data_IF_894229077013
#
_entry.id   IF_894229077013
#
_cell.length_a   1.000
_cell.length_b   1.000
_cell.length_c   1.000
_cell.angle_alpha   90.00
_cell.angle_beta   90.00
_cell.angle_gamma   90.00
#
_symmetry.space_group_name_H-M   'P 1'
#
loop_
_entity.id
_entity.type
_entity.pdbx_description
1 polymer ?
#
# COMPACT_ATOMS: atom_id res chain seq x y z
N UNK A 1 -0.87 17.77 -14.48
CA UNK A 1 -0.61 17.13 -12.77
C UNK A 1 -0.26 15.37 -13.52
N UNK A 2 0.61 14.75 -12.43
CA UNK A 2 1.17 13.70 -12.76
C UNK A 2 0.75 13.03 -11.81
N UNK A 3 -0.21 11.82 -11.68
CA UNK A 3 -0.54 10.56 -10.52
C UNK A 3 -0.01 9.40 -10.71
N UNK A 4 0.52 8.68 -9.64
CA UNK A 4 1.17 7.54 -9.82
C UNK A 4 -0.03 6.44 -8.85
N UNK A 5 -0.87 5.59 -10.00
CA UNK A 5 -1.29 4.45 -8.83
C UNK A 5 -0.28 3.25 -8.86
N UNK A 6 -0.37 3.12 -7.32
CA UNK A 6 0.58 1.69 -6.86
C UNK A 6 -0.60 0.48 -6.67
N UNK A 7 -0.25 -0.34 -7.43
CA UNK A 7 -0.80 -2.22 -7.05
C UNK A 7 -0.43 -3.07 -6.48
N UNK A 8 -0.56 -3.98 -5.48
CA UNK A 8 0.27 -5.07 -4.83
C UNK A 8 -0.28 -6.14 -6.07
N UNK A 9 -0.51 -6.27 -6.96
CA UNK A 9 -1.06 -7.07 -8.24
C UNK A 9 -2.47 -6.29 -8.59
N UNK A 10 -2.35 -6.77 -9.96
CA UNK A 10 -3.45 -6.63 -10.73
C UNK A 10 -4.01 -7.73 -11.50
N UNK A 11 -4.40 -8.92 -10.38
CA UNK A 11 -5.35 -9.74 -11.08
C UNK A 11 -6.80 -9.10 -11.17
N UNK A 12 -7.55 -9.96 -11.63
CA UNK A 12 -8.62 -10.28 -11.50
C UNK A 12 -9.67 -10.42 -9.66
N UNK A 13 -10.08 -8.86 -10.13
CA UNK A 13 -10.58 -8.89 -8.52
C UNK A 13 -11.31 -7.58 -8.29
N UNK A 14 -11.93 -7.32 -7.16
CA UNK A 14 -12.98 -6.18 -7.06
C UNK A 14 -12.10 -4.53 -7.02
N UNK A 15 -11.13 -4.70 -6.07
CA UNK A 15 -10.55 -3.59 -5.97
C UNK A 15 -9.50 -3.33 -6.96
N UNK A 16 -9.29 -4.24 -7.82
CA UNK A 16 -8.40 -4.20 -9.22
C UNK A 16 -9.25 -3.28 -10.26
N UNK A 17 -10.27 -3.66 -10.28
CA UNK A 17 -11.49 -3.17 -11.17
C UNK A 17 -11.55 -2.01 -10.98
N UNK A 18 -11.96 -1.46 -9.51
CA UNK A 18 -12.76 -0.35 -9.20
C UNK A 18 -11.24 1.00 -9.69
N UNK A 19 -9.97 0.21 -9.43
CA UNK A 19 -8.58 1.43 -9.81
C UNK A 19 -8.69 1.37 -10.77
N UNK A 20 -8.87 -0.02 -12.11
CA UNK A 20 -8.59 0.61 -13.50
C UNK A 20 -10.14 1.45 -13.79
N UNK A 21 -11.57 1.51 -13.51
CA UNK A 21 -11.89 2.30 -13.90
C UNK A 21 -11.93 4.04 -12.99
N UNK A 22 -11.07 3.76 -11.86
CA UNK A 22 -10.70 5.27 -11.91
C UNK A 22 -9.58 5.68 -12.86
N UNK A 23 -8.60 5.04 -13.01
CA UNK A 23 -7.44 5.23 -14.04
C UNK A 23 -8.29 5.54 -15.13
N UNK A 24 -9.34 4.79 -15.84
CA UNK A 24 -10.14 5.34 -17.05
C UNK A 24 -10.51 6.77 -17.19
N UNK A 25 -10.87 6.92 -16.09
CA UNK A 25 -11.92 8.45 -15.55
C UNK A 25 -10.89 9.51 -16.15
N UNK A 26 -9.57 9.23 -14.86
CA UNK A 26 -8.56 10.32 -14.82
C UNK A 26 -7.84 10.55 -16.24
N UNK A 27 -7.62 9.33 -16.99
CA UNK A 27 -6.55 9.45 -18.27
C UNK A 27 -7.49 10.31 -19.38
N UNK A 28 -8.95 10.56 -18.80
CA UNK A 28 -9.67 10.93 -20.11
C UNK A 28 -9.93 12.72 -19.33
N UNK A 29 -9.48 13.07 -18.67
CA UNK A 29 -9.10 14.17 -18.20
C UNK A 29 -7.80 14.68 -17.92
N UNK A 30 -6.85 14.30 -18.98
CA UNK A 30 -5.54 14.45 -19.14
C UNK A 30 -4.90 14.96 -18.16
N UNK A 31 -5.00 13.61 -17.20
CA UNK A 31 -3.81 13.20 -16.48
C UNK A 31 -2.70 12.75 -16.77
N UNK A 32 -1.67 12.84 -16.34
CA UNK A 32 -0.42 11.71 -16.68
C UNK A 32 -0.39 10.90 -15.53
N UNK A 33 -0.91 9.86 -16.40
CA UNK A 33 -0.94 8.59 -14.96
C UNK A 33 0.13 7.30 -15.58
N UNK A 34 0.42 7.26 -14.14
CA UNK A 34 1.68 5.78 -14.17
C UNK A 34 1.01 5.16 -13.31
N UNK A 35 0.49 3.62 -13.80
CA UNK A 35 0.50 2.60 -12.66
C UNK A 35 1.93 1.64 -12.35
N UNK A 36 2.46 1.64 -11.26
CA UNK A 36 3.06 0.56 -10.47
C UNK A 36 2.54 -0.70 -9.91
N UNK A 37 2.71 -1.92 -11.06
CA UNK A 37 2.47 -2.78 -10.69
C UNK A 37 3.79 -3.67 -9.80
N UNK A 38 3.17 -4.11 -8.66
CA UNK A 38 4.47 -4.79 -7.66
C UNK A 38 4.51 -6.06 -7.58
N UNK A 39 3.44 -6.20 -8.30
CA UNK A 39 3.53 -8.22 -8.30
C UNK A 39 3.13 -7.98 -10.05
N UNK A 40 4.25 -7.93 -11.17
CA UNK A 40 4.11 -8.62 -12.59
C UNK A 40 3.45 -10.07 -12.87
N UNK A 41 3.66 -10.64 -11.81
CA UNK A 41 2.84 -12.39 -11.97
C UNK A 41 1.62 -11.74 -11.96
N UNK A 42 0.91 -10.96 -11.31
CA UNK A 42 -0.95 -10.77 -11.13
C UNK A 42 -0.51 -9.50 -12.59
N UNK A 43 -0.96 -9.84 -13.47
CA UNK A 43 -1.13 -8.82 -14.48
C UNK A 43 -2.61 -8.80 -15.27
N UNK A 44 -3.79 -9.65 -15.07
CA UNK A 44 -4.53 -10.22 -15.91
C UNK A 44 -5.65 -8.80 -16.13
N UNK A 45 -5.38 -7.97 -15.02
CA UNK A 45 -6.35 -6.22 -15.40
C UNK A 45 -5.41 -5.68 -16.35
N UNK A 46 -4.23 -5.71 -16.36
CA UNK A 46 -3.52 -4.54 -17.08
C UNK A 46 -3.91 -4.29 -18.32
N UNK A 47 -4.54 -5.50 -19.44
CA UNK A 47 -4.93 -5.10 -20.43
C UNK A 47 -6.04 -4.09 -20.72
N UNK A 48 -7.11 -3.78 -19.46
CA UNK A 48 -7.80 -3.30 -19.54
C UNK A 48 -7.78 -1.68 -18.95
N UNK A 49 -6.18 -1.39 -18.69
CA UNK A 49 -5.80 -0.29 -18.78
C UNK A 49 -5.52 0.76 -19.89
N UNK A 50 -5.90 1.90 -19.84
CA UNK A 50 -5.66 2.46 -21.28
C UNK A 50 -4.23 2.99 -22.08
N UNK A 51 -4.18 2.87 -23.47
CA UNK A 51 -3.09 2.80 -23.92
C UNK A 51 -2.20 3.61 -23.42
N UNK A 52 -2.30 5.27 -23.62
CA UNK A 52 -1.47 6.15 -23.20
C UNK A 52 -1.41 6.06 -21.47
N UNK A 53 -1.62 5.43 -20.85
CA UNK A 53 -1.21 5.01 -19.21
C UNK A 53 -0.05 4.26 -19.27
N UNK A 54 0.95 4.92 -18.62
CA UNK A 54 2.73 4.33 -18.35
C UNK A 54 2.26 2.82 -17.40
N UNK A 55 1.90 1.70 -17.60
CA UNK A 55 2.74 0.74 -16.76
C UNK A 55 3.96 0.37 -16.70
N UNK A 56 4.40 0.45 -14.87
CA UNK A 56 5.80 -0.31 -14.83
C UNK A 56 6.04 -1.38 -13.81
N UNK A 57 6.54 -1.96 -13.98
CA UNK A 57 6.75 -3.39 -13.18
C UNK A 57 7.56 -3.26 -12.48
N UNK A 58 7.65 -3.14 -11.17
CA UNK A 58 8.65 -2.85 -9.61
C UNK A 58 8.53 -3.98 -9.02
N UNK A 59 9.20 -5.27 -9.26
CA UNK A 59 8.99 -6.54 -8.52
C UNK A 59 9.02 -6.49 -6.98
N UNK A 60 8.46 -5.99 -5.83
CA UNK A 60 8.66 -5.78 -4.63
C UNK A 60 7.93 -7.39 -3.81
N UNK A 61 8.80 -8.18 -3.15
CA UNK A 61 8.34 -9.10 -2.05
C UNK A 61 6.79 -9.20 -1.66
N UNK A 62 6.04 -9.55 -1.05
CA UNK A 62 5.27 -9.77 0.06
C UNK A 62 5.66 -10.72 1.00
N UNK A 63 6.93 -11.18 0.97
CA UNK A 63 7.83 -11.98 2.01
C UNK A 63 7.95 -10.89 3.41
N UNK A 64 7.76 -9.37 3.36
CA UNK A 64 8.18 -8.56 3.85
C UNK A 64 6.75 -8.41 5.01
N UNK A 65 5.89 -8.66 4.04
CA UNK A 65 4.23 -8.22 4.43
C UNK A 65 3.74 -8.97 6.16
N UNK A 66 3.55 -8.91 7.73
CA UNK A 66 3.19 -8.86 8.73
C UNK A 66 2.56 -10.35 8.71
N UNK A 67 1.27 -10.43 7.28
CA UNK A 67 0.19 -11.55 7.38
C UNK A 67 1.49 -12.51 7.03
N UNK A 68 2.48 -13.03 6.76
CA UNK A 68 3.46 -14.26 6.13
C UNK A 68 3.67 -14.83 7.39
N UNK A 69 4.23 -13.86 8.72
CA UNK A 69 4.29 -14.61 9.45
C UNK A 69 3.57 -14.36 11.06
N UNK A 70 2.73 -13.53 10.93
CA UNK A 70 1.47 -13.16 11.40
C UNK A 70 1.26 -14.64 12.31
N UNK A 71 1.38 -16.13 11.79
CA UNK A 71 0.51 -16.78 12.23
C UNK A 71 1.62 -17.34 14.03
N UNK A 72 2.86 -16.63 13.30
CA UNK A 72 3.59 -17.21 14.75
C UNK A 72 3.04 -16.33 16.16
N UNK A 73 2.19 -15.17 16.36
CA UNK A 73 2.00 -14.30 17.53
C UNK A 73 1.29 -15.64 17.57
N UNK A 74 -0.11 -16.75 17.45
CA UNK A 74 -0.45 -17.72 17.88
C UNK A 74 0.34 -19.29 18.22
N UNK A 75 1.91 -18.75 18.84
CA UNK A 75 2.89 -19.66 19.21
C UNK A 75 2.89 -19.36 20.94
N UNK A 76 1.83 -19.86 21.47
CA UNK A 76 1.88 -19.90 23.39
C UNK A 76 3.43 -20.12 23.34
N UNK A 77 4.45 -20.04 25.18
CA UNK A 77 3.88 -18.59 25.49
C UNK A 77 4.67 -17.21 24.80
N UNK A 78 5.39 -18.13 23.55
CA UNK A 78 6.58 -16.95 22.76
C UNK A 78 6.53 -16.50 21.39
N UNK A 79 5.08 -16.52 21.07
CA UNK A 79 4.54 -16.30 20.26
C UNK A 79 4.98 -14.65 19.38
N UNK A 80 5.14 -13.40 20.61
CA UNK A 80 5.23 -12.62 20.04
C UNK A 80 6.84 -12.25 20.32
N UNK A 81 7.17 -12.80 21.15
CA UNK A 81 9.00 -12.76 21.01
C UNK A 81 9.29 -13.35 19.56
N UNK A 82 8.61 -14.67 19.45
CA UNK A 82 9.24 -15.24 17.73
C UNK A 82 8.80 -14.15 16.57
N UNK A 83 7.81 -13.32 16.31
CA UNK A 83 7.51 -12.67 15.97
C UNK A 83 7.88 -11.39 15.41
N UNK A 84 8.22 -10.94 16.58
CA UNK A 84 9.63 -9.88 16.77
C UNK A 84 10.91 -9.85 15.96
N UNK A 85 11.42 -11.42 16.47
CA UNK A 85 12.47 -11.51 16.14
C UNK A 85 12.45 -11.78 14.65
N UNK A 86 11.05 -12.57 13.87
CA UNK A 86 11.32 -12.39 12.80
C UNK A 86 10.96 -10.83 11.77
N UNK A 87 10.36 -10.27 12.54
CA UNK A 87 10.00 -8.36 11.77
C UNK A 87 10.95 -7.22 11.88
N UNK A 88 12.08 -7.64 12.81
CA UNK A 88 13.21 -6.91 12.38
C UNK A 88 14.30 -7.42 11.76
N UNK A 89 14.61 -8.34 11.66
CA UNK A 89 15.17 -8.78 10.54
C UNK A 89 14.72 -7.96 8.77
N UNK A 90 13.53 -8.42 8.91
CA UNK A 90 12.72 -8.53 7.39
C UNK A 90 12.51 -7.22 7.37
N UNK A 91 12.30 -6.15 7.86
CA UNK A 91 12.29 -4.63 8.03
C UNK A 91 13.47 -3.78 7.64
N UNK A 92 14.77 -4.64 8.22
CA UNK A 92 16.11 -4.21 7.75
C UNK A 92 16.46 -4.37 6.35
N UNK A 93 15.97 -6.12 5.85
CA UNK A 93 16.28 -5.81 4.39
C UNK A 93 14.96 -5.00 3.32
N UNK A 94 14.07 -4.68 4.18
CA UNK A 94 13.29 -4.11 3.43
C UNK A 94 13.81 -2.74 2.80
N UNK A 95 14.42 -2.02 4.00
CA UNK A 95 15.18 -0.81 3.86
C UNK A 95 16.47 -0.70 2.97
N UNK A 96 17.30 -2.09 2.67
CA UNK A 96 18.30 -2.34 1.48
C UNK A 96 17.65 -2.71 0.68
N UNK A 97 16.26 -3.26 0.43
CA UNK A 97 16.12 -3.51 -0.74
C UNK A 97 15.23 -2.39 -1.41
N UNK A 98 15.05 -1.24 -0.59
CA UNK A 98 14.47 -0.04 -1.23
C UNK A 98 15.31 0.71 -2.14
N UNK A 99 16.83 0.53 -1.65
CA UNK A 99 17.97 1.39 -2.44
C UNK A 99 17.92 1.03 -4.19
N UNK A 100 17.80 -0.51 -4.31
CA UNK A 100 17.36 -1.46 -5.42
C UNK A 100 16.06 -0.51 -6.93
N UNK A 101 15.12 -0.09 -5.61
CA UNK A 101 14.12 0.62 -6.37
C UNK A 101 13.69 1.70 -6.37
N UNK A 102 14.69 2.52 -5.79
CA UNK A 102 14.61 3.90 -5.67
C UNK A 102 14.52 4.46 -7.24
N UNK A 103 15.59 4.25 -7.95
CA UNK A 103 15.95 4.86 -9.25
C UNK A 103 15.07 4.74 -10.40
N UNK A 104 13.79 3.27 -10.06
CA UNK A 104 12.67 3.19 -11.22
C UNK A 104 11.49 3.52 -10.84
N UNK A 105 11.35 4.52 -9.34
CA UNK A 105 10.44 5.15 -8.98
C UNK A 105 9.49 6.40 -9.76
N UNK A 106 8.24 6.50 -10.57
CA UNK A 106 8.30 7.41 -11.27
C UNK A 106 8.27 8.75 -10.12
N UNK A 107 8.76 10.07 -11.33
CA UNK A 107 8.56 11.26 -10.26
C UNK A 107 7.03 11.95 -10.90
N UNK A 108 6.43 11.87 -9.81
CA UNK A 108 4.82 12.29 -9.53
C UNK A 108 4.30 13.13 -8.54
N UNK A 109 3.64 13.70 -8.72
CA UNK A 109 3.24 14.81 -7.75
C UNK A 109 2.41 14.24 -6.63
N UNK A 110 1.28 12.90 -7.27
CA UNK A 110 0.37 12.47 -6.10
C UNK A 110 0.93 10.91 -6.67
N UNK A 111 1.18 10.10 -5.41
CA UNK A 111 1.01 8.98 -4.97
C UNK A 111 -0.06 7.97 -4.21
N UNK A 112 -0.52 7.29 -4.91
CA UNK A 112 -1.61 6.24 -4.50
C UNK A 112 -1.17 4.81 -4.37
N UNK A 113 -1.61 4.93 -3.03
CA UNK A 113 -1.40 3.04 -2.32
C UNK A 113 -3.04 2.83 -2.61
N UNK A 114 -3.25 2.04 -3.78
CA UNK A 114 -4.51 1.84 -4.34
C UNK A 114 -5.29 0.35 -3.55
N UNK A 115 -4.32 -1.03 -3.28
CA UNK A 115 -4.65 -1.92 -3.27
C UNK A 115 -4.56 -2.15 -1.54
N UNK A 116 -4.47 -1.21 -0.99
CA UNK A 116 -4.52 -0.60 0.80
C UNK A 116 -3.63 -1.89 1.52
N UNK A 117 -2.81 -2.53 0.69
CA UNK A 117 -2.07 -3.66 1.26
C UNK A 117 -0.74 -3.16 2.00
N UNK A 118 -0.05 -4.03 2.58
CA UNK A 118 0.85 -3.50 3.49
C UNK A 118 2.23 -3.47 1.96
N UNK A 119 2.36 -3.79 1.37
CA UNK A 119 3.30 -3.51 -0.07
C UNK A 119 3.29 -2.24 -0.33
N UNK A 120 2.08 -1.99 -0.95
CA UNK A 120 1.70 -0.84 -1.65
C UNK A 120 2.04 0.27 -0.47
N UNK A 121 1.29 0.60 0.90
CA UNK A 121 1.27 1.28 1.49
C UNK A 121 2.71 1.55 1.65
N UNK A 122 3.41 0.24 2.00
CA UNK A 122 5.46 0.61 1.87
C UNK A 122 5.96 1.07 0.77
N UNK A 123 5.34 0.41 -0.13
CA UNK A 123 6.26 1.37 -1.16
C UNK A 123 5.50 2.79 -1.79
N UNK A 124 4.49 3.11 -1.09
CA UNK A 124 4.12 4.71 -1.26
C UNK A 124 4.52 5.32 0.12
N UNK A 125 4.72 4.83 0.97
CA UNK A 125 5.12 6.06 2.60
C UNK A 125 6.91 6.06 2.17
N UNK A 126 7.51 5.12 1.80
CA UNK A 126 8.92 4.95 1.73
C UNK A 126 9.73 5.47 0.21
N UNK A 127 9.03 5.37 -0.46
CA UNK A 127 10.06 5.93 -2.20
C UNK A 127 9.25 7.44 -2.66
N UNK A 128 8.38 7.62 -2.60
CA UNK A 128 7.70 9.25 -3.05
C UNK A 128 7.82 9.71 -1.87
N UNK A 129 9.27 10.62 -2.34
CA UNK A 129 9.38 11.87 -1.39
C UNK A 129 8.53 12.95 -1.05
N UNK A 130 8.76 13.54 -1.98
CA UNK A 130 8.39 15.29 -2.27
C UNK A 130 6.51 15.07 -2.76
N UNK A 131 5.64 13.81 -3.04
CA UNK A 131 4.35 13.31 -3.37
C UNK A 131 3.41 13.78 -2.50
N UNK A 132 2.67 14.44 -2.77
CA UNK A 132 1.48 13.87 -1.63
C UNK A 132 0.98 12.41 -2.02
N UNK A 133 0.62 11.50 -0.86
CA UNK A 133 0.30 10.15 -0.56
C UNK A 133 -0.92 9.96 -0.31
N UNK A 134 -1.95 9.18 -0.86
CA UNK A 134 -2.87 8.80 -0.27
C UNK A 134 -2.75 7.22 -0.12
N UNK A 135 -3.63 6.91 0.84
CA UNK A 135 -3.95 5.69 1.09
C UNK A 135 -5.61 5.06 0.85
N UNK A 136 -5.65 4.36 -0.25
CA UNK A 136 -7.37 3.82 -0.31
C UNK A 136 -7.55 2.55 0.52
N UNK A 137 -8.41 2.95 1.51
CA UNK A 137 -8.59 1.73 2.40
C UNK A 137 -10.18 0.67 2.43
N UNK A 138 -9.56 -0.58 1.58
CA UNK A 138 -10.64 -1.29 1.29
C UNK A 138 -10.93 -1.70 2.43
N UNK A 139 -11.06 -1.86 3.72
CA UNK A 139 -11.47 -2.80 4.63
C UNK A 139 -11.25 -1.46 6.16
N UNK A 140 -11.54 -2.14 6.89
CA UNK A 140 -11.46 -1.72 8.36
C UNK A 140 -10.40 -1.24 8.92
N UNK A 141 -9.45 -0.50 9.09
CA UNK A 141 -8.38 -0.16 9.38
C UNK A 141 -7.87 -0.68 10.78
N UNK A 142 -9.07 -1.00 11.62
CA UNK A 142 -8.87 -1.36 12.90
C UNK A 142 -7.93 -3.23 13.15
N UNK A 143 -8.85 -4.00 12.19
CA UNK A 143 -8.14 -4.94 11.51
C UNK A 143 -6.67 -5.20 11.43
N UNK A 144 -6.82 -3.95 10.39
CA UNK A 144 -5.08 -4.05 9.95
C UNK A 144 -4.47 -3.44 11.08
N UNK A 145 -4.81 -2.71 11.85
CA UNK A 145 -3.73 -2.23 12.56
C UNK A 145 -3.35 -3.52 14.15
N UNK A 146 -4.60 -4.21 14.60
CA UNK A 146 -4.73 -5.41 15.25
C UNK A 146 -3.49 -6.16 14.64
N UNK A 147 -3.77 -6.66 13.61
CA UNK A 147 -2.46 -7.68 12.83
C UNK A 147 -1.28 -7.34 13.17
N UNK A 148 -1.21 -5.81 13.26
CA UNK A 148 0.22 -5.39 13.13
C UNK A 148 0.33 -3.82 13.38
N UNK A 149 1.16 -3.32 14.38
CA UNK A 149 1.47 -2.17 14.42
C UNK A 149 2.41 -1.25 13.30
N UNK A 150 2.66 -2.34 12.08
CA UNK A 150 3.40 -1.40 11.29
C UNK A 150 2.45 -0.96 10.63
N UNK A 151 1.33 -1.25 10.36
CA UNK A 151 0.18 -0.45 9.75
C UNK A 151 -0.47 1.16 9.86
N UNK A 152 -0.57 1.09 10.83
CA UNK A 152 -0.31 2.25 12.03
C UNK A 152 0.36 3.24 11.82
N UNK A 153 1.85 2.79 11.71
CA UNK A 153 2.99 3.95 11.01
C UNK A 153 3.07 3.98 9.58
N UNK A 154 2.26 2.79 9.06
CA UNK A 154 2.36 3.55 7.28
C UNK A 154 1.13 4.76 7.09
N UNK A 155 0.14 4.15 7.87
CA UNK A 155 -1.12 5.29 7.72
C UNK A 155 -0.18 6.73 8.46
N UNK A 156 0.53 6.90 9.44
CA UNK A 156 0.82 8.73 9.92
C UNK A 156 1.70 8.53 9.14
N UNK A 157 2.63 7.80 8.10
CA UNK A 157 3.72 8.52 6.99
C UNK A 157 3.12 8.86 5.89
N UNK A 158 1.42 7.73 5.32
CA UNK A 158 0.56 8.89 4.59
C UNK A 158 -0.20 9.95 4.34
N UNK A 159 -0.47 10.07 5.61
CA UNK A 159 -1.83 11.14 6.35
C UNK A 159 -2.91 11.09 5.46
N UNK A 160 -2.90 10.82 4.30
CA UNK A 160 -4.33 10.91 3.51
C UNK A 160 -5.17 9.82 3.17
N UNK A 161 -5.95 9.44 3.75
CA UNK A 161 -6.70 8.10 3.72
C UNK A 161 -8.10 8.29 3.10
N UNK A 162 -8.33 7.32 1.99
CA UNK A 162 -9.72 7.59 1.37
C UNK A 162 -10.26 5.96 2.01
N UNK A 163 -11.52 6.31 3.10
CA UNK A 163 -12.58 5.50 3.55
C UNK A 163 -13.56 5.06 2.41
N UNK A 164 -14.08 3.79 2.76
CA UNK A 164 -14.94 3.60 1.79
C UNK A 164 -16.45 3.51 2.20
N UNK A 165 -16.54 3.65 4.00
CA UNK A 165 -17.48 4.25 4.26
C UNK A 165 -17.34 4.91 5.37
N UNK A 166 -18.41 6.01 5.69
CA UNK A 166 -18.68 6.71 6.87
C UNK A 166 -18.20 6.07 8.39
N UNK A 167 -18.84 4.68 8.46
CA UNK A 167 -18.47 4.11 9.94
C UNK A 167 -16.60 3.85 9.89
N UNK A 168 -15.98 3.26 8.74
CA UNK A 168 -14.66 3.39 9.06
C UNK A 168 -14.12 4.68 9.11
N UNK A 169 -14.57 5.99 8.53
CA UNK A 169 -13.68 7.02 8.84
C UNK A 169 -14.45 7.87 10.24
N UNK A 170 -15.12 7.38 10.98
CA UNK A 170 -15.34 7.76 12.80
C UNK A 170 -14.59 6.74 13.47
N UNK A 171 -14.46 5.35 12.99
CA UNK A 171 -13.24 4.50 13.93
C UNK A 171 -12.06 5.28 13.66
N UNK A 172 -11.21 5.59 12.32
CA UNK A 172 -10.36 6.09 11.50
C UNK A 172 -10.09 7.08 12.76
N UNK A 173 -10.85 8.39 13.08
CA UNK A 173 -10.90 9.45 13.75
C UNK A 173 -10.63 9.34 15.49
N UNK A 174 -11.51 8.18 15.90
CA UNK A 174 -11.57 7.39 17.17
C UNK A 174 -10.28 6.93 17.16
N UNK A 175 -9.78 6.38 16.69
CA UNK A 175 -8.04 5.40 16.95
C UNK A 175 -7.40 6.69 17.05
N UNK A 176 -7.00 7.30 16.26
CA UNK A 176 -6.10 8.94 16.15
C UNK A 176 -6.37 9.55 16.88
N UNK A 177 -7.53 10.14 17.78
CA UNK A 177 -7.79 11.18 19.18
C UNK A 177 -7.02 9.65 20.06
N UNK A 178 -7.57 8.07 20.22
CA UNK A 178 -6.58 7.78 21.11
C UNK A 178 -5.33 7.63 21.59
N UNK A 179 -4.47 7.80 20.28
CA UNK A 179 -2.81 7.21 19.96
C UNK A 179 -2.19 8.77 20.31
N UNK A 180 -2.83 10.15 19.76
CA UNK A 180 -2.33 11.31 19.88
C UNK A 180 -2.45 11.50 22.12
N UNK A 181 -3.34 10.69 22.48
CA UNK A 181 -2.91 11.12 24.08
C UNK A 181 -1.76 10.57 24.93
N UNK A 182 -1.06 9.34 23.77
CA UNK A 182 -0.46 8.67 24.70
C UNK A 182 1.30 9.52 24.05
#
# INVERSE_FOLDING_TARGET
MKITFVFDGLQFGGIERVGVEYIKLLSGRNYAITVVNLRPDLNTMEKEIPVNVRILHIPFSRNFAPQRYSKLLRLFPCGSIAFYACAIPINAFQKLYKIKYQKNVPNTEIAIAFSGHYNDLTFVSENFKASKKIAWLHGDETSYNDLSPGYFVLYQKIKNLICLSEKNDDRSKEFNQKNEIN
#
